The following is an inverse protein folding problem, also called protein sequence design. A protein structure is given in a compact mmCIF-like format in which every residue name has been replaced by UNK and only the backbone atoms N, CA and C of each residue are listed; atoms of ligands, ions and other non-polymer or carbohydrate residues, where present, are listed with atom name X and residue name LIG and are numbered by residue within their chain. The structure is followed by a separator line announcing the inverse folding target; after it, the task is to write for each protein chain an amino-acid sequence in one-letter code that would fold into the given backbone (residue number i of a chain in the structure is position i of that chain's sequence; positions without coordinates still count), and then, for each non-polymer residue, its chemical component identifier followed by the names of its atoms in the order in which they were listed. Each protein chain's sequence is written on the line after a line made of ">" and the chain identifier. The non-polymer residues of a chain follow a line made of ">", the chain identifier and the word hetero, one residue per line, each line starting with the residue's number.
data_IF_338063317883
#
_entry.id   IF_338063317883
#
_cell.length_a   1.000
_cell.length_b   1.000
_cell.length_c   1.000
_cell.angle_alpha   90.00
_cell.angle_beta   90.00
_cell.angle_gamma   90.00
#
_symmetry.space_group_name_H-M   'P 1'
#
loop_
_entity.id
_entity.type
_entity.pdbx_description
1 polymer ?
#
# COMPACT_ATOMS: atom_id res chain seq x y z
N UNK A 1 -18.45 12.90 -8.17
CA UNK A 1 -18.36 13.14 -7.07
C UNK A 1 -17.44 12.40 -6.00
N UNK A 2 -16.00 12.76 -5.16
CA UNK A 2 -15.62 12.24 -4.48
C UNK A 2 -15.98 11.52 -3.67
N UNK A 3 -16.16 10.20 -3.41
CA UNK A 3 -16.66 9.32 -2.08
C UNK A 3 -15.20 10.01 -1.13
N UNK A 4 -15.75 10.73 -0.12
CA UNK A 4 -15.30 10.79 1.60
C UNK A 4 -14.74 9.58 2.27
N UNK A 5 -13.37 9.13 2.06
CA UNK A 5 -13.19 8.47 2.47
C UNK A 5 -13.17 8.86 4.15
N UNK A 6 -12.95 7.69 4.81
CA UNK A 6 -12.54 8.11 6.46
C UNK A 6 -11.93 8.87 6.19
N UNK A 7 -11.57 9.62 6.89
CA UNK A 7 -10.32 10.54 7.03
C UNK A 7 -9.33 10.13 9.04
N UNK A 8 -8.36 9.59 8.24
CA UNK A 8 -6.92 9.25 9.28
C UNK A 8 -6.90 9.87 10.25
N UNK A 9 -6.58 10.05 11.68
CA UNK A 9 -6.59 10.73 12.41
C UNK A 9 -5.12 11.25 12.59
N UNK A 10 -4.57 13.17 12.16
CA UNK A 10 -3.20 13.06 12.50
C UNK A 10 -2.49 11.86 13.63
N UNK A 11 -2.78 11.76 14.71
CA UNK A 11 -2.29 10.63 15.65
C UNK A 11 -1.80 9.67 15.40
N UNK A 12 -2.85 9.06 14.50
CA UNK A 12 -2.72 7.58 13.97
C UNK A 12 -1.97 7.50 12.80
N UNK A 13 -1.38 8.44 11.84
CA UNK A 13 -1.01 8.51 10.91
C UNK A 13 0.73 8.86 11.73
N UNK A 14 0.43 9.60 12.18
CA UNK A 14 2.23 9.72 12.75
C UNK A 14 2.79 8.52 12.97
N UNK A 15 1.99 7.88 14.36
CA UNK A 15 2.35 7.05 14.72
C UNK A 15 2.64 5.74 13.59
N UNK A 16 1.70 5.15 12.75
CA UNK A 16 2.14 4.63 11.70
C UNK A 16 3.58 4.76 10.65
N UNK A 17 3.80 6.12 10.93
CA UNK A 17 4.69 6.27 10.24
C UNK A 17 6.22 6.16 11.03
N UNK A 18 5.68 6.60 12.26
CA UNK A 18 6.71 6.49 13.29
C UNK A 18 7.33 4.96 13.14
N UNK A 19 6.33 3.49 13.13
CA UNK A 19 6.22 2.77 13.00
C UNK A 19 7.10 2.38 12.04
N UNK A 20 6.48 2.24 10.53
CA UNK A 20 6.91 1.97 9.22
C UNK A 20 8.29 3.03 8.81
N UNK A 21 8.44 3.93 9.18
CA UNK A 21 9.16 4.92 8.37
C UNK A 21 8.80 5.77 7.34
N UNK A 22 9.37 6.68 6.34
CA UNK A 22 9.18 7.47 5.20
C UNK A 22 9.27 6.39 4.15
N UNK A 23 9.13 4.98 4.29
CA UNK A 23 9.51 4.01 2.78
C UNK A 23 8.03 3.17 3.00
N UNK A 24 8.01 3.46 0.85
CA UNK A 24 6.45 2.41 0.55
C UNK A 24 6.91 1.36 1.22
N UNK A 25 5.68 0.53 1.69
CA UNK A 25 5.85 -0.98 1.78
C UNK A 25 6.37 -1.68 0.99
N UNK A 26 5.89 -1.38 -0.44
CA UNK A 26 5.76 -2.37 -1.53
C UNK A 26 7.04 -2.04 -2.14
N UNK A 27 7.37 -1.11 -2.32
CA UNK A 27 8.38 -0.47 -3.72
C UNK A 27 9.32 0.12 -2.96
N UNK A 28 9.55 -0.10 -1.08
CA UNK A 28 10.85 0.25 -0.60
C UNK A 28 11.14 2.21 -1.14
N UNK A 29 10.27 2.83 -1.71
CA UNK A 29 10.85 4.36 -2.27
C UNK A 29 10.87 5.17 -1.42
N UNK A 30 11.74 6.08 -1.05
CA UNK A 30 12.08 6.92 0.18
C UNK A 30 10.95 8.23 0.02
N UNK A 31 10.12 8.20 1.02
CA UNK A 31 9.14 9.32 0.63
C UNK A 31 9.15 10.66 1.43
N UNK A 32 10.60 11.09 1.66
CA UNK A 32 10.80 11.77 2.62
C UNK A 32 10.47 13.15 1.78
N UNK A 33 10.49 13.39 0.10
CA UNK A 33 9.89 15.15 -0.01
C UNK A 33 8.86 14.42 -0.89
N UNK A 34 8.25 13.53 -0.74
CA UNK A 34 6.89 12.92 -1.25
C UNK A 34 5.42 12.95 -0.72
N UNK A 35 4.33 12.54 -1.28
CA UNK A 35 3.19 12.52 -0.75
C UNK A 35 3.39 11.33 -0.08
N UNK A 36 2.72 11.14 1.44
CA UNK A 36 2.47 9.66 2.10
C UNK A 36 1.40 9.35 1.71
N UNK A 37 1.07 7.75 1.79
CA UNK A 37 -0.39 7.30 1.62
C UNK A 37 -0.49 6.44 2.90
N UNK A 38 -1.55 6.19 3.55
CA UNK A 38 -1.68 5.28 4.22
C UNK A 38 -2.44 4.67 3.08
N UNK A 39 -2.32 3.42 3.27
CA UNK A 39 -2.82 2.06 2.81
C UNK A 39 -3.70 1.78 4.03
N UNK A 40 -4.82 0.66 3.81
CA UNK A 40 -5.08 -0.24 4.58
C UNK A 40 -4.92 -1.58 3.81
N UNK A 41 -4.56 -2.45 5.10
CA UNK A 41 -3.94 -3.51 4.15
C UNK A 41 -4.81 -4.48 3.88
N UNK A 42 -5.81 -4.44 4.63
CA UNK A 42 -7.70 -4.94 4.78
C UNK A 42 -8.45 -3.60 4.00
N UNK A 43 -8.96 -3.34 2.69
CA UNK A 43 -9.74 -1.88 2.33
C UNK A 43 -10.70 -2.22 3.20
N UNK A 44 -11.37 -1.11 3.41
CA UNK A 44 -12.89 -1.07 4.12
C UNK A 44 -14.00 -1.31 3.53
N UNK A 45 -13.81 -1.59 2.01
CA UNK A 45 -15.04 -2.17 1.38
C UNK A 45 -14.97 -3.85 1.55
N UNK A 46 -13.61 -3.99 2.39
CA UNK A 46 -14.05 -5.74 2.32
C UNK A 46 -13.51 -5.89 4.31
N UNK A 47 -14.11 -4.95 4.68
CA UNK A 47 -14.49 -4.62 6.18
C UNK A 47 -13.47 -4.29 6.78
N UNK A 48 -12.25 -3.87 6.47
CA UNK A 48 -10.70 -3.62 7.06
C UNK A 48 -11.06 -2.16 8.43
N UNK A 49 -10.52 -2.01 9.00
CA UNK A 49 -10.69 -1.00 9.96
C UNK A 49 -9.78 -0.22 10.38
N UNK A 50 -9.94 1.22 10.39
CA UNK A 50 -9.02 2.42 10.04
C UNK A 50 -8.12 2.46 11.50
N UNK A 51 -7.56 1.47 11.81
CA UNK A 51 -6.81 1.56 12.97
C UNK A 51 -5.24 1.02 12.87
N UNK A 52 -4.26 1.27 13.66
CA UNK A 52 -2.66 0.95 13.57
C UNK A 52 -2.65 -0.27 12.78
N UNK A 53 -2.91 -1.32 13.49
CA UNK A 53 -2.80 -2.63 12.72
C UNK A 53 -2.62 -2.86 11.23
N UNK A 54 -3.73 -2.08 10.61
CA UNK A 54 -4.66 -2.25 9.49
C UNK A 54 -3.95 -1.15 8.83
N UNK A 55 -2.90 -0.35 9.38
CA UNK A 55 -2.60 0.84 8.09
C UNK A 55 -0.88 0.82 7.81
N UNK A 56 -0.61 0.72 6.92
CA UNK A 56 0.93 1.14 6.55
C UNK A 56 1.04 2.31 5.64
N UNK A 57 2.56 2.60 5.45
CA UNK A 57 3.16 3.77 4.54
C UNK A 57 3.21 3.18 3.26
N UNK A 58 2.29 3.56 2.25
CA UNK A 58 2.79 4.01 0.61
C UNK A 58 2.69 4.80 -0.03
N UNK A 59 3.73 4.71 -0.90
CA UNK A 59 3.77 5.80 -2.20
C UNK A 59 2.27 5.71 -3.04
N UNK A 60 1.92 7.24 -3.28
CA UNK A 60 0.94 6.77 -4.22
C UNK A 60 0.60 6.04 -5.25
N UNK A 61 1.48 6.05 -6.12
CA UNK A 61 1.84 4.87 -7.53
C UNK A 61 1.39 3.62 -6.82
N UNK A 62 1.77 2.96 -5.72
CA UNK A 62 1.84 1.84 -5.15
C UNK A 62 0.79 1.87 -4.71
N UNK A 63 -0.15 2.85 -3.90
CA UNK A 63 -1.95 2.81 -3.34
C UNK A 63 -2.95 2.54 -4.20
N UNK A 64 -2.79 3.23 -5.39
CA UNK A 64 -3.42 3.21 -7.14
C UNK A 64 -3.22 2.23 -7.30
N UNK A 65 -2.03 1.37 -7.73
CA UNK A 65 -1.82 0.03 -8.39
C UNK A 65 -3.12 -0.97 -7.16
N UNK A 66 -2.80 -0.89 -5.94
CA UNK A 66 -3.30 -1.73 -5.04
C UNK A 66 -5.06 -1.31 -4.70
N UNK A 67 -5.30 -0.18 -4.82
CA UNK A 67 -6.82 -0.60 -5.35
C UNK A 67 -7.54 -0.85 -4.40
N UNK A 68 -8.32 -1.97 -4.31
CA UNK A 68 -9.47 -2.63 -4.02
C UNK A 68 -8.70 -3.41 -3.17
N UNK A 69 -7.88 -4.10 -3.51
CA UNK A 69 -7.20 -5.26 -3.28
C UNK A 69 -6.54 -5.56 -1.99
N UNK A 70 -6.71 -6.19 -1.24
CA UNK A 70 -6.21 -6.90 -0.13
C UNK A 70 -4.83 -6.67 -0.04
N UNK A 71 -4.04 -6.53 0.87
CA UNK A 71 -2.69 -6.96 0.58
C UNK A 71 -1.75 -8.19 0.02
N UNK A 72 -2.69 -8.88 0.40
CA UNK A 72 -2.06 -10.43 0.32
C UNK A 72 -2.51 -11.04 -1.45
N UNK A 73 -3.32 -10.36 -1.86
CA UNK A 73 -4.58 -10.17 -3.52
C UNK A 73 -3.39 -9.22 -4.20
N UNK A 74 -2.65 -8.73 -3.59
CA UNK A 74 -1.83 -7.28 -4.43
C UNK A 74 -0.58 -7.83 -4.35
N UNK A 75 -0.09 -8.85 -3.58
CA UNK A 75 1.51 -9.70 -3.74
C UNK A 75 1.55 -10.26 -4.57
N UNK A 76 0.32 -11.00 -4.70
CA UNK A 76 0.27 -11.93 -5.58
C UNK A 76 0.10 -11.51 -7.06
N UNK A 77 -0.09 -10.46 -7.00
CA UNK A 77 -0.35 -9.69 -8.35
C UNK A 77 0.93 -9.20 -8.66
N UNK A 78 1.69 -8.65 -7.56
CA UNK A 78 2.81 -8.71 -8.04
C UNK A 78 4.05 -9.76 -8.39
N UNK A 79 4.27 -10.73 -7.55
CA UNK A 79 4.44 -12.03 -7.76
C UNK A 79 4.31 -12.69 -9.28
N UNK A 80 3.37 -12.80 -9.54
CA UNK A 80 2.93 -13.28 -10.88
C UNK A 80 3.15 -12.21 -12.06
N UNK A 81 3.33 -11.03 -11.74
CA UNK A 81 3.40 -9.93 -12.86
C UNK A 81 5.00 -10.42 -12.78
N UNK A 82 6.08 -10.60 -12.03
CA UNK A 82 7.59 -10.56 -11.70
C UNK A 82 7.62 -11.94 -12.68
N UNK A 83 7.02 -13.37 -12.33
CA UNK A 83 7.25 -14.71 -12.51
C UNK A 83 7.25 -14.26 -14.61
N UNK A 84 6.25 -13.59 -15.10
CA UNK A 84 5.42 -13.73 -16.08
C UNK A 84 6.77 -13.07 -16.69
N UNK A 85 7.72 -11.82 -16.06
CA UNK A 85 8.63 -11.22 -16.71
C UNK A 85 9.75 -12.11 -16.90
N UNK A 86 9.79 -12.66 -16.14
CA UNK A 86 10.89 -13.67 -15.91
C UNK A 86 10.75 -15.02 -17.15
N UNK A 87 9.61 -15.07 -17.01
CA UNK A 87 9.59 -16.23 -17.89
C UNK A 87 9.68 -15.86 -19.62
N UNK A 88 9.30 -14.64 -19.67
CA UNK A 88 8.88 -14.14 -21.27
C UNK A 88 10.73 -14.11 -21.66
N UNK A 89 11.98 -13.55 -20.20
CA UNK A 89 13.13 -13.07 -20.60
C UNK A 89 13.49 -14.71 -21.43
N UNK A 90 13.52 -15.72 -20.44
CA UNK A 90 13.81 -16.94 -20.89
C UNK A 90 14.53 -17.56 -19.84
N UNK A 91 14.90 -18.84 -20.24
CA UNK A 91 16.27 -19.21 -19.30
C UNK A 91 17.22 -19.24 -20.58
N UNK A 92 17.36 -18.20 -21.16
CA UNK A 92 18.74 -17.24 -21.73
C UNK A 92 18.57 -17.92 -23.77
#
# INVERSE_FOLDING_TARGET
>A
MLVQKERIPYDLRRRVIERDGVYCVYCDDDLSDKEIHMDHVIPESKGGKTNYANLQVTCRKCNLSKGVLTESEFIDRLRNRALNILNRLGPG
#
